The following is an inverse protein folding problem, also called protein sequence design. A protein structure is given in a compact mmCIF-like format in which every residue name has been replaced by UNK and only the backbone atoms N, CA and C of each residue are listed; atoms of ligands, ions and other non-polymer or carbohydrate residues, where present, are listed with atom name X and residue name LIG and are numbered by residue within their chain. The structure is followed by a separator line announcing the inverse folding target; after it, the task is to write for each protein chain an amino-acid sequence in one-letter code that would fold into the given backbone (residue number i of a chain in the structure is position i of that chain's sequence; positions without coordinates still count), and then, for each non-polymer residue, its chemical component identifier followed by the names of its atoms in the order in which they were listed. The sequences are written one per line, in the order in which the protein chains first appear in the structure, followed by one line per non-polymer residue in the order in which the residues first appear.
data_IF_090674330988
#
_entry.id   IF_090674330988
#
_cell.length_a   1.000
_cell.length_b   1.000
_cell.length_c   1.000
_cell.angle_alpha   90.00
_cell.angle_beta   90.00
_cell.angle_gamma   90.00
#
_symmetry.space_group_name_H-M   'P 1'
#
loop_
_entity.id
_entity.type
_entity.pdbx_description
1 polymer ?
#
# COMPACT_ATOMS: atom_id res chain seq x y z
N UNK A 1 12.63 -2.32 29.22
CA UNK A 1 12.23 -2.16 27.57
C UNK A 1 11.79 -0.49 27.13
N UNK A 2 12.17 -0.10 25.81
CA UNK A 2 12.02 1.10 25.18
C UNK A 2 10.87 1.13 24.85
N UNK A 3 10.06 2.07 25.31
CA UNK A 3 8.87 2.27 24.98
C UNK A 3 8.80 3.30 23.29
N UNK A 4 8.96 2.21 22.19
CA UNK A 4 8.56 2.38 21.42
C UNK A 4 7.10 3.16 20.77
N UNK A 5 6.73 4.32 21.30
CA UNK A 5 6.42 4.99 20.50
C UNK A 5 6.59 4.76 18.81
N UNK A 6 5.22 4.36 18.15
CA UNK A 6 5.22 4.05 16.63
C UNK A 6 4.28 5.94 16.16
N UNK A 7 5.39 6.31 15.29
CA UNK A 7 4.74 7.42 14.76
C UNK A 7 3.63 6.97 14.17
N UNK A 8 2.52 7.97 14.16
CA UNK A 8 0.99 7.56 13.81
C UNK A 8 1.06 7.35 12.25
N UNK A 9 1.70 7.96 11.18
CA UNK A 9 2.07 7.90 10.17
C UNK A 9 2.56 6.51 9.68
N UNK A 10 3.90 6.01 10.48
CA UNK A 10 4.13 4.81 10.17
C UNK A 10 3.23 3.87 10.48
N UNK A 11 2.35 3.97 11.39
CA UNK A 11 1.53 3.00 11.89
C UNK A 11 0.38 2.72 11.10
N UNK A 12 0.16 3.94 10.11
CA UNK A 12 -0.89 4.05 9.17
C UNK A 12 -0.57 3.75 7.44
N UNK A 13 0.78 3.44 7.17
CA UNK A 13 1.22 3.50 6.48
C UNK A 13 1.13 1.54 6.23
N UNK A 14 1.82 0.98 7.01
CA UNK A 14 1.59 -0.03 7.59
C UNK A 14 0.58 -0.93 7.09
N UNK A 15 -0.18 -0.25 8.01
CA UNK A 15 -1.96 -0.61 7.48
C UNK A 15 -2.38 -0.67 6.55
N UNK A 16 -2.09 0.42 5.67
CA UNK A 16 -2.64 0.52 4.31
C UNK A 16 -1.52 -0.17 3.23
N UNK A 17 -0.57 -0.17 3.61
CA UNK A 17 0.26 -1.55 2.56
C UNK A 17 -0.50 -3.09 3.11
N UNK A 18 -0.39 -3.64 4.25
CA UNK A 18 -1.60 -4.77 4.73
C UNK A 18 -2.67 -4.78 3.80
N UNK A 19 -3.57 -3.55 4.15
CA UNK A 19 -4.98 -3.61 3.21
C UNK A 19 -4.71 -3.75 1.48
N UNK A 20 -3.70 -3.10 1.33
CA UNK A 20 -3.71 -3.64 -0.08
C UNK A 20 -3.32 -5.33 -0.43
N UNK A 21 -2.39 -5.42 -0.07
CA UNK A 21 -2.38 -7.23 0.26
C UNK A 21 -3.88 -7.73 0.55
N UNK A 22 -4.60 -7.25 1.46
CA UNK A 22 -5.81 -8.07 1.56
C UNK A 22 -6.55 -7.51 0.20
N UNK A 23 -6.40 -6.69 -0.25
CA UNK A 23 -7.28 -6.67 -1.75
C UNK A 23 -6.91 -7.37 -2.63
N UNK A 24 -5.52 -7.88 -2.84
CA UNK A 24 -4.91 -8.61 -3.92
C UNK A 24 -5.29 -9.84 -3.75
N UNK A 25 -4.82 -10.35 -2.37
CA UNK A 25 -5.76 -11.72 -1.97
C UNK A 25 -7.18 -12.23 -2.12
N UNK A 26 -8.77 -11.16 -1.93
CA UNK A 26 -9.51 -11.17 -2.46
C UNK A 26 -10.06 -11.45 -3.54
N UNK A 27 -9.22 -10.63 -4.75
CA UNK A 27 -9.32 -10.44 -5.78
C UNK A 27 -9.14 -12.26 -6.33
N UNK A 28 -7.98 -12.68 -5.92
CA UNK A 28 -7.38 -14.01 -5.73
C UNK A 28 -8.24 -15.01 -5.79
N UNK A 29 -9.09 -14.82 -4.78
CA UNK A 29 -9.93 -15.55 -3.88
C UNK A 29 -11.19 -15.33 -4.84
N UNK A 30 -11.46 -14.49 -5.70
CA UNK A 30 -12.77 -14.46 -6.43
C UNK A 30 -12.23 -14.97 -8.11
N UNK A 31 -10.96 -15.47 -8.43
CA UNK A 31 -10.71 -16.33 -9.51
C UNK A 31 -10.36 -15.20 -10.41
N UNK A 32 -9.94 -13.94 -9.98
CA UNK A 32 -9.08 -12.81 -10.66
C UNK A 32 -8.04 -13.75 -11.65
N UNK A 33 -7.05 -13.51 -12.11
CA UNK A 33 -6.47 -13.46 -13.22
C UNK A 33 -5.59 -12.97 -12.38
N UNK A 34 -4.38 -13.64 -11.48
CA UNK A 34 -3.39 -13.21 -11.32
C UNK A 34 -1.95 -13.97 -11.64
N UNK A 35 -0.83 -13.47 -12.30
CA UNK A 35 0.54 -14.38 -12.20
C UNK A 35 0.66 -14.90 -10.97
N UNK A 36 1.03 -16.43 -11.33
CA UNK A 36 1.37 -17.61 -10.59
C UNK A 36 1.97 -17.06 -8.69
N UNK A 37 3.01 -15.92 -9.39
CA UNK A 37 3.74 -15.48 -8.05
C UNK A 37 3.11 -13.67 -8.50
N UNK A 38 2.42 -13.15 -7.22
CA UNK A 38 1.82 -12.26 -7.84
C UNK A 38 2.67 -11.05 -7.22
N UNK A 39 3.14 -10.30 -8.06
CA UNK A 39 4.39 -9.33 -7.87
C UNK A 39 3.58 -8.05 -6.84
N UNK A 40 2.48 -7.48 -6.69
CA UNK A 40 2.14 -6.44 -6.22
C UNK A 40 1.92 -6.98 -4.62
N UNK A 41 1.97 -8.19 -4.68
CA UNK A 41 1.94 -8.70 -2.89
C UNK A 41 3.24 -8.48 -1.95
N UNK A 42 4.34 -8.83 -2.75
CA UNK A 42 5.58 -8.67 -2.73
C UNK A 42 5.94 -7.41 -2.76
N UNK A 43 5.74 -6.50 -3.87
CA UNK A 43 6.34 -4.97 -3.50
C UNK A 43 5.27 -4.15 -2.54
N UNK A 44 4.51 -4.76 -1.97
CA UNK A 44 3.50 -4.59 -0.82
C UNK A 44 4.04 -4.81 0.63
N UNK A 45 4.33 -6.51 0.76
CA UNK A 45 4.49 -6.72 2.10
C UNK A 45 5.72 -6.58 2.73
N UNK A 46 6.65 -6.81 1.37
CA UNK A 46 8.24 -6.44 1.75
C UNK A 46 8.61 -4.84 2.33
N UNK A 47 7.93 -4.00 1.64
CA UNK A 47 7.69 -2.84 2.00
C UNK A 47 7.24 -2.44 4.12
N UNK A 48 6.03 -2.56 4.08
CA UNK A 48 5.06 -2.91 4.75
C UNK A 48 5.92 -3.65 6.16
N UNK A 49 6.89 -5.10 6.06
CA UNK A 49 7.60 -5.32 6.93
C UNK A 49 9.28 -4.40 6.99
N UNK A 50 9.43 -3.73 5.90
CA UNK A 50 10.71 -3.38 6.28
C UNK A 50 10.25 -1.86 7.55
N UNK A 51 9.16 -1.03 6.74
CA UNK A 51 8.86 -0.13 7.90
C UNK A 51 8.13 -0.76 8.70
N UNK A 52 7.54 -1.90 9.23
CA UNK A 52 7.39 -2.24 10.48
C UNK A 52 8.59 -2.39 11.63
N UNK A 53 9.66 -3.07 10.76
CA UNK A 53 10.54 -3.75 11.70
C UNK A 53 11.86 -2.09 11.82
N UNK A 54 11.96 -1.74 10.69
CA UNK A 54 13.10 -0.75 10.69
C UNK A 54 12.46 0.63 11.32
N UNK A 55 13.19 1.58 11.47
CA UNK A 55 13.38 3.20 11.99
C UNK A 55 14.20 3.87 11.28
N UNK A 56 14.30 3.28 9.65
CA UNK A 56 15.04 4.02 8.59
C UNK A 56 14.30 5.55 8.33
N UNK A 57 15.62 6.39 7.79
CA UNK A 57 15.25 7.55 7.27
C UNK A 57 14.35 7.69 6.03
N UNK A 58 14.67 6.41 5.31
CA UNK A 58 14.01 6.30 3.90
C UNK A 58 12.71 5.24 4.15
N UNK A 59 12.19 4.79 5.00
CA UNK A 59 10.90 4.76 5.46
C UNK A 59 9.47 5.18 4.95
N UNK A 60 9.63 6.31 4.84
CA UNK A 60 8.45 7.39 4.60
C UNK A 60 8.37 7.30 2.85
N UNK A 61 9.32 7.49 2.26
CA UNK A 61 9.69 7.15 0.84
C UNK A 61 9.27 5.81 0.34
N UNK A 62 9.65 4.89 0.75
CA UNK A 62 9.12 3.51 0.14
C UNK A 62 7.23 3.43 0.39
N UNK A 63 7.01 3.96 1.21
CA UNK A 63 5.48 3.69 1.19
C UNK A 63 4.80 4.91 0.15
N UNK A 64 5.66 5.65 0.16
CA UNK A 64 5.20 6.41 -1.03
C UNK A 64 5.09 5.90 -2.75
N UNK A 65 6.31 5.75 -2.90
CA UNK A 65 7.20 4.89 -3.94
C UNK A 65 6.02 3.87 -4.68
N UNK A 66 5.81 2.99 -3.59
CA UNK A 66 5.15 1.55 -3.68
C UNK A 66 3.63 2.31 -4.08
N UNK A 67 3.07 3.02 -3.65
CA UNK A 67 1.78 3.48 -3.90
C UNK A 67 1.33 4.16 -4.74
N UNK A 68 2.35 5.43 -5.59
CA UNK A 68 2.59 5.73 -6.47
C UNK A 68 2.81 4.68 -7.81
N UNK A 69 3.98 3.42 -7.57
CA UNK A 69 3.83 2.43 -8.59
C UNK A 69 2.47 1.62 -8.89
N UNK A 70 1.88 1.18 -7.75
CA UNK A 70 0.63 0.49 -7.66
C UNK A 70 -0.38 1.30 -8.50
N UNK A 71 -0.84 2.25 -8.36
CA UNK A 71 -1.97 3.57 -8.82
C UNK A 71 -1.54 3.36 -10.59
N UNK A 72 -0.18 3.86 -10.77
CA UNK A 72 0.46 3.84 -12.46
C UNK A 72 0.19 2.52 -12.94
N UNK A 73 0.74 1.36 -12.50
CA UNK A 73 0.27 -0.32 -12.81
C UNK A 73 -1.32 -0.68 -12.75
N UNK A 74 -2.36 0.28 -12.35
CA UNK A 74 -4.15 0.01 -12.14
C UNK A 74 -4.09 0.61 -13.28
N UNK A 75 -3.35 2.16 -14.18
CA UNK A 75 -4.24 2.40 -15.05
C UNK A 75 -3.63 1.76 -16.00
N UNK A 76 -2.08 1.82 -16.12
CA UNK A 76 -1.79 1.13 -17.30
C UNK A 76 -2.06 -0.41 -17.31
N UNK A 77 -2.94 -1.25 -16.36
CA UNK A 77 -3.48 -2.52 -16.82
C UNK A 77 -4.96 -2.80 -17.53
N UNK A 78 -5.49 -1.53 -17.72
CA UNK A 78 -6.47 -1.10 -17.53
C UNK A 78 -7.46 -2.21 -17.07
N UNK A 79 -7.56 -1.46 -15.70
CA UNK A 79 -8.20 -1.97 -14.54
C UNK A 79 -9.18 -1.71 -14.41
N UNK A 80 -9.51 -0.04 -14.83
CA UNK A 80 -11.00 0.97 -15.00
C UNK A 80 -11.97 0.03 -14.94
N UNK A 81 -12.05 -0.58 -16.11
CA UNK A 81 -13.60 -1.76 -16.15
C UNK A 81 -13.53 -2.50 -15.34
N UNK A 82 -12.81 -2.93 -14.76
CA UNK A 82 -13.09 -3.95 -13.53
C UNK A 82 -13.53 -3.30 -12.27
N UNK A 83 -13.01 -1.80 -12.69
CA UNK A 83 -13.68 -1.17 -10.93
C UNK A 83 -14.62 -0.78 -10.54
N UNK A 84 -15.69 -0.80 -12.41
CA UNK A 84 -17.04 -0.66 -11.81
C UNK A 84 -18.21 -2.27 -12.44
N UNK A 85 -17.54 -3.18 -12.42
CA UNK A 85 -17.71 -4.80 -12.87
C UNK A 85 -18.45 -5.16 -11.53
N UNK A 86 -19.42 -5.11 -11.44
CA UNK A 86 -19.73 -5.93 -10.36
C UNK A 86 -19.47 -7.64 -10.10
N UNK A 87 -19.36 -8.09 -11.28
CA UNK A 87 -19.17 -9.64 -11.44
C UNK A 87 -17.09 -10.05 -11.72
N UNK A 88 -16.74 -11.19 -10.45
CA UNK A 88 -16.98 -11.28 -9.76
C UNK A 88 -16.99 -10.03 -8.18
N UNK A 89 -18.19 -9.81 -7.31
CA UNK A 89 -18.48 -9.24 -6.32
C UNK A 89 -16.90 -8.63 -5.80
N UNK A 90 -16.32 -9.93 -5.25
CA UNK A 90 -15.29 -10.09 -4.80
C UNK A 90 -13.61 -9.49 -5.40
N UNK A 91 -13.55 -9.79 -6.82
CA UNK A 91 -12.51 -8.52 -7.88
C UNK A 91 -13.06 -7.08 -7.23
N UNK A 92 -14.13 -6.58 -7.30
CA UNK A 92 -14.46 -5.68 -7.38
C UNK A 92 -14.42 -5.23 -5.79
N UNK A 93 -15.06 -5.41 -4.79
CA UNK A 93 -14.46 -4.99 -3.08
C UNK A 93 -13.03 -4.95 -2.93
N UNK A 94 -12.67 -6.25 -3.76
CA UNK A 94 -10.77 -6.22 -3.41
C UNK A 94 -10.14 -5.33 -4.35
N UNK A 95 -10.69 -4.85 -5.37
CA UNK A 95 -9.92 -3.58 -6.39
C UNK A 95 -10.07 -2.26 -5.67
N UNK A 96 -11.21 -1.71 -4.71
CA UNK A 96 -11.60 -0.99 -4.38
C UNK A 96 -10.68 -0.69 -3.11
N UNK A 97 -10.82 -1.48 -2.27
CA UNK A 97 -9.95 -1.99 -1.13
C UNK A 97 -8.47 -1.36 -1.02
N UNK A 98 -8.05 -1.81 -1.95
CA UNK A 98 -6.99 -1.98 -2.71
C UNK A 98 -6.47 -0.46 -3.44
N UNK A 99 -7.31 0.01 -3.94
CA UNK A 99 -7.23 1.31 -4.15
C UNK A 99 -7.11 2.48 -3.63
N UNK A 100 -8.13 2.01 -2.28
CA UNK A 100 -8.54 3.28 -1.39
C UNK A 100 -7.21 2.98 -0.65
N UNK A 101 -6.16 2.45 -0.32
CA UNK A 101 -5.65 1.83 0.74
C UNK A 101 -4.10 2.30 -0.18
N UNK A 102 -4.36 1.81 -1.44
CA UNK A 102 -2.91 2.94 -1.82
C UNK A 102 -2.73 4.50 -2.00
N UNK A 103 -4.08 4.97 -2.09
CA UNK A 103 -4.16 6.73 -1.96
C UNK A 103 -3.50 7.25 -0.39
N UNK A 104 -4.41 6.21 0.70
CA UNK A 104 -3.79 6.65 2.38
C UNK A 104 -2.39 6.20 2.14
N UNK A 105 -1.49 5.00 1.78
CA UNK A 105 -0.66 4.81 2.29
C UNK A 105 0.40 5.45 1.29
N UNK A 106 0.22 6.47 -0.12
CA UNK A 106 0.88 7.91 -0.58
C UNK A 106 0.69 9.37 0.41
N UNK A 107 -0.15 9.38 0.89
CA UNK A 107 -0.78 10.53 1.70
C UNK A 107 0.33 10.13 3.21
N UNK A 108 -0.13 9.58 3.64
CA UNK A 108 0.44 9.09 4.81
C UNK A 108 2.27 9.24 4.43
N UNK A 109 2.78 8.73 3.69
CA UNK A 109 4.06 8.70 3.35
C UNK A 109 4.28 10.26 3.18
N UNK A 110 3.64 10.48 2.50
CA UNK A 110 4.30 11.89 2.15
C UNK A 110 4.01 12.96 3.47
N UNK A 111 2.94 12.89 4.38
CA UNK A 111 3.00 13.40 5.62
C UNK A 111 4.12 13.08 6.46
N UNK A 112 4.84 11.55 6.32
CA UNK A 112 6.19 11.13 7.21
C UNK A 112 7.21 11.94 6.53
N UNK A 113 7.38 12.23 5.13
CA UNK A 113 8.26 12.43 4.68
C UNK A 113 8.40 13.96 4.97
N UNK A 114 7.43 14.66 5.03
CA UNK A 114 7.34 16.14 5.27
C UNK A 114 7.75 16.04 6.71
N UNK A 115 7.20 15.84 7.79
CA UNK A 115 7.51 15.74 8.54
C UNK A 115 9.39 15.37 9.23
N UNK A 116 9.71 14.40 8.94
CA UNK A 116 11.08 14.29 8.92
C UNK A 116 11.81 15.41 8.77
N UNK A 117 11.74 16.01 7.11
CA UNK A 117 12.43 17.13 6.73
C UNK A 117 12.38 18.30 7.78
N UNK A 118 11.15 18.78 7.99
CA UNK A 118 11.02 19.53 9.41
C UNK A 118 11.47 19.32 10.21
N UNK A 119 11.52 18.33 10.88
CA UNK A 119 12.97 17.95 12.08
C UNK A 119 14.32 18.12 12.10
N UNK A 120 14.58 17.66 10.96
CA UNK A 120 16.35 17.56 10.31
C UNK A 120 16.81 18.87 10.01
N UNK A 121 15.52 20.42 9.76
CA UNK A 121 16.43 21.88 9.47
C UNK A 121 15.71 22.24 11.06
N UNK A 122 15.80 21.70 11.86
CA UNK A 122 15.67 22.58 13.16
C UNK A 122 17.32 22.07 14.46
#
# INVERSE_FOLDING_TARGET
MPNRTTSPARTVTVIALVAIAAGIVIQIAAGIDFPTIPPGLFVTLVPAALIAFTSWRWTPILGTVVGVMLIVGFFLSGETDRAFDPSPLGGLVGLWLMFVAEVVAIVAGIIATMRNYRTSNR
#
